data_IF_033133991593
#
_entry.id   IF_033133991593
#
_cell.length_a   1.000
_cell.length_b   1.000
_cell.length_c   1.000
_cell.angle_alpha   90.00
_cell.angle_beta   90.00
_cell.angle_gamma   90.00
#
_symmetry.space_group_name_H-M   'P 1'
#
loop_
_entity.id
_entity.type
_entity.pdbx_description
1 polymer ?
#
# COMPACT_ATOMS: atom_id res chain seq x y z
N UNK A 1 46.42 -33.72 54.84
CA UNK A 1 45.43 -32.98 55.38
C UNK A 1 45.56 -32.04 56.35
N UNK A 2 45.68 -30.83 56.18
CA UNK A 2 45.72 -29.50 56.81
C UNK A 2 44.23 -28.74 56.22
N UNK A 3 43.24 -28.31 57.60
CA UNK A 3 42.31 -27.62 57.03
C UNK A 3 42.45 -26.41 57.56
N UNK A 4 42.16 -25.57 56.62
CA UNK A 4 42.11 -23.87 56.89
C UNK A 4 40.77 -23.32 56.97
N UNK A 5 39.79 -23.16 57.52
CA UNK A 5 38.69 -22.04 57.56
C UNK A 5 39.06 -20.69 57.71
N UNK A 6 38.23 -19.92 57.67
CA UNK A 6 38.67 -18.03 58.06
C UNK A 6 38.54 -17.03 56.79
N UNK A 7 37.76 -16.25 56.76
CA UNK A 7 37.61 -14.62 56.20
C UNK A 7 35.98 -14.63 55.66
N UNK A 8 35.14 -14.47 56.15
CA UNK A 8 34.70 -12.92 56.68
C UNK A 8 34.69 -11.94 55.94
N UNK A 9 33.68 -11.66 55.30
CA UNK A 9 32.72 -10.13 54.54
C UNK A 9 34.11 -8.76 54.76
N UNK A 10 34.21 -8.17 53.59
CA UNK A 10 34.26 -7.03 53.53
C UNK A 10 33.25 -6.20 52.56
N UNK A 11 32.73 -5.14 53.34
CA UNK A 11 31.69 -4.23 52.98
C UNK A 11 32.78 -3.54 52.86
N UNK A 12 32.84 -2.39 51.62
CA UNK A 12 33.29 -0.96 51.74
C UNK A 12 33.61 -0.77 49.89
N UNK A 13 32.11 0.34 49.82
CA UNK A 13 31.79 1.21 49.76
C UNK A 13 32.30 2.56 48.79
N UNK A 14 31.75 3.56 48.16
CA UNK A 14 32.38 4.56 47.19
C UNK A 14 32.79 4.28 45.95
N UNK A 15 32.56 5.21 45.08
CA UNK A 15 31.53 6.03 44.84
C UNK A 15 31.54 6.77 43.29
N UNK A 16 30.50 6.87 42.69
CA UNK A 16 29.83 7.82 41.62
C UNK A 16 30.54 7.72 40.65
N UNK A 17 30.33 7.24 39.71
CA UNK A 17 30.39 7.86 38.02
C UNK A 17 29.58 7.79 36.98
N UNK A 18 28.69 9.24 37.46
CA UNK A 18 28.14 10.09 35.85
C UNK A 18 27.44 9.04 35.33
N UNK A 19 26.20 9.68 35.26
CA UNK A 19 25.15 9.29 33.93
C UNK A 19 25.74 10.39 32.86
N UNK A 20 25.63 9.68 31.79
CA UNK A 20 25.78 9.98 30.36
C UNK A 20 25.37 8.81 29.34
N UNK A 21 24.59 9.38 28.37
CA UNK A 21 24.43 8.33 27.03
C UNK A 21 23.71 7.04 27.07
N UNK A 22 22.10 7.26 27.32
CA UNK A 22 21.42 6.64 26.15
C UNK A 22 20.11 7.11 25.95
N UNK A 23 20.62 8.50 25.09
CA UNK A 23 19.73 9.42 24.82
C UNK A 23 19.78 8.80 23.10
N UNK A 24 18.97 8.12 22.64
CA UNK A 24 18.17 8.40 21.20
C UNK A 24 17.98 6.58 20.71
N UNK A 25 17.08 6.36 21.78
CA UNK A 25 15.77 5.20 21.28
C UNK A 25 14.92 6.25 20.66
N UNK A 26 15.41 7.45 19.57
CA UNK A 26 14.70 7.58 18.62
C UNK A 26 14.01 6.62 17.42
N UNK A 27 13.73 5.25 17.07
CA UNK A 27 13.47 4.81 16.23
C UNK A 27 12.34 5.49 15.97
N UNK A 28 12.73 6.58 14.60
CA UNK A 28 11.89 6.45 13.86
C UNK A 28 10.96 5.88 13.18
N UNK A 29 9.71 5.48 13.66
CA UNK A 29 8.91 4.86 13.36
C UNK A 29 8.29 5.07 11.98
N UNK A 30 9.14 4.56 10.58
CA UNK A 30 8.97 4.82 9.76
C UNK A 30 7.33 4.47 9.69
N UNK A 31 6.65 4.71 9.48
CA UNK A 31 5.03 4.76 9.33
C UNK A 31 5.45 3.86 8.40
N UNK A 32 4.69 2.52 8.11
CA UNK A 32 4.27 1.58 7.26
C UNK A 32 4.27 2.54 6.12
N UNK A 33 4.51 2.36 4.91
CA UNK A 33 4.06 2.62 3.81
C UNK A 33 3.20 1.47 3.23
N UNK A 34 1.57 2.53 3.75
CA UNK A 34 0.39 1.52 4.23
C UNK A 34 0.82 0.03 3.08
N UNK A 35 0.85 -0.65 3.71
CA UNK A 35 1.04 -1.97 2.88
C UNK A 35 -0.23 -1.89 2.33
N UNK A 36 0.20 -2.40 0.68
CA UNK A 36 -1.32 -3.20 0.06
C UNK A 36 -1.51 -4.26 0.75
N UNK A 37 -3.18 -4.68 0.76
CA UNK A 37 -3.50 -5.79 1.51
C UNK A 37 -3.72 -6.92 0.67
N UNK A 38 -2.19 -7.67 0.61
CA UNK A 38 -2.24 -8.49 -0.16
C UNK A 38 -2.65 -10.15 -0.18
N UNK A 39 -2.78 -10.21 1.52
CA UNK A 39 -3.24 -11.47 1.95
C UNK A 39 -4.61 -11.52 1.63
N UNK A 40 -5.60 -10.53 1.80
CA UNK A 40 -7.03 -10.47 1.49
C UNK A 40 -7.15 -10.50 0.22
N UNK A 41 -5.89 -10.30 -1.10
CA UNK A 41 -6.59 -10.38 -2.45
C UNK A 41 -6.36 -9.20 -3.41
N UNK A 42 -5.89 -7.78 -2.44
CA UNK A 42 -6.10 -6.55 -2.86
C UNK A 42 -4.32 -7.01 -3.49
N UNK A 43 -3.98 -5.75 -4.64
CA UNK A 43 -3.06 -5.62 -5.63
C UNK A 43 -2.59 -4.29 -5.35
N UNK A 44 -1.05 -3.83 -5.82
CA UNK A 44 -0.80 -2.76 -6.37
C UNK A 44 -0.90 -3.07 -7.96
N UNK A 45 -1.66 -1.46 -8.21
CA UNK A 45 -2.37 -1.43 -9.18
C UNK A 45 -1.56 0.34 -9.97
N UNK A 46 -1.43 0.39 -11.21
CA UNK A 46 -1.16 1.77 -11.84
C UNK A 46 -2.21 2.08 -12.58
N UNK A 47 -2.85 3.33 -12.62
CA UNK A 47 -3.74 3.77 -13.79
C UNK A 47 -3.04 4.24 -14.83
N UNK A 48 -3.63 3.59 -16.15
CA UNK A 48 -2.92 3.35 -17.30
C UNK A 48 -3.30 4.07 -18.54
N UNK A 49 -4.98 4.38 -18.13
CA UNK A 49 -5.60 4.64 -18.70
C UNK A 49 -6.83 5.26 -18.37
N UNK A 50 -7.69 6.20 -19.10
CA UNK A 50 -9.14 6.64 -18.64
C UNK A 50 -10.59 6.55 -19.67
N UNK A 51 -11.09 6.28 -19.45
CA UNK A 51 -12.86 6.21 -20.34
C UNK A 51 -13.23 7.10 -20.00
N UNK A 52 -13.52 7.25 -21.18
CA UNK A 52 -14.04 9.27 -21.22
C UNK A 52 -15.36 9.04 -22.01
N UNK A 53 -16.11 10.00 -21.17
CA UNK A 53 -17.61 10.51 -21.22
C UNK A 53 -17.99 10.26 -22.64
N UNK A 54 -17.49 10.51 -23.36
CA UNK A 54 -17.27 10.34 -25.39
C UNK A 54 -17.44 9.35 -25.88
N UNK A 55 -16.71 8.20 -25.03
CA UNK A 55 -16.29 6.54 -25.40
C UNK A 55 -17.67 5.97 -25.65
N UNK A 56 -18.56 6.84 -25.64
CA UNK A 56 -20.17 6.67 -25.84
C UNK A 56 -20.41 6.02 -27.51
N UNK A 57 -19.81 4.77 -27.87
CA UNK A 57 -20.28 4.37 -29.17
C UNK A 57 -18.85 3.64 -29.62
N UNK A 58 -17.95 3.82 -28.79
CA UNK A 58 -16.88 3.13 -29.20
C UNK A 58 -16.91 1.60 -28.40
N UNK A 59 -16.28 0.65 -28.46
CA UNK A 59 -16.36 -0.69 -28.07
C UNK A 59 -15.69 -0.83 -26.39
N UNK A 60 -16.97 -0.39 -26.03
CA UNK A 60 -16.40 -0.22 -24.57
C UNK A 60 -16.17 -1.89 -23.83
N UNK A 61 -15.18 -2.20 -23.11
CA UNK A 61 -14.93 -3.66 -22.05
C UNK A 61 -16.82 -3.81 -21.38
N UNK A 62 -16.66 -5.16 -21.28
CA UNK A 62 -18.14 -5.91 -21.35
C UNK A 62 -18.71 -5.48 -19.60
N UNK A 63 -17.72 -4.94 -18.78
CA UNK A 63 -18.23 -4.11 -17.40
C UNK A 63 -18.43 -3.29 -17.37
N UNK A 64 -18.45 -2.34 -18.43
CA UNK A 64 -19.08 -1.04 -18.87
C UNK A 64 -20.22 -1.02 -20.16
N UNK A 65 -19.82 -1.80 -20.86
CA UNK A 65 -20.73 -1.94 -21.70
C UNK A 65 -22.48 -2.18 -21.83
N UNK A 66 -22.83 -2.82 -20.18
CA UNK A 66 -24.06 -2.99 -19.59
C UNK A 66 -24.78 -1.70 -18.71
N UNK A 67 -24.04 -0.97 -18.68
CA UNK A 67 -24.07 0.22 -17.92
C UNK A 67 -25.11 1.34 -18.63
N UNK A 68 -26.16 2.11 -17.96
CA UNK A 68 -26.89 3.08 -18.53
C UNK A 68 -25.84 4.13 -18.95
N UNK A 69 -26.17 4.69 -20.06
CA UNK A 69 -25.39 5.52 -20.59
C UNK A 69 -25.12 7.04 -19.19
N UNK A 70 -26.13 7.37 -18.86
CA UNK A 70 -26.41 8.27 -17.46
C UNK A 70 -25.23 7.84 -16.32
N UNK A 71 -25.05 6.56 -15.96
CA UNK A 71 -24.29 6.24 -15.02
C UNK A 71 -23.17 5.89 -15.27
N UNK A 72 -23.04 5.40 -16.84
CA UNK A 72 -21.45 5.52 -17.34
C UNK A 72 -21.32 7.29 -17.53
N UNK A 73 -21.71 8.27 -17.41
CA UNK A 73 -21.35 9.65 -17.65
C UNK A 73 -21.48 10.03 -15.88
N UNK A 74 -22.15 9.64 -14.96
CA UNK A 74 -21.94 10.50 -13.76
C UNK A 74 -20.66 9.56 -13.15
N UNK A 75 -20.18 8.79 -13.08
CA UNK A 75 -18.83 7.75 -12.88
C UNK A 75 -17.57 8.58 -13.74
N UNK A 76 -16.57 8.01 -12.87
CA UNK A 76 -14.97 8.16 -13.74
C UNK A 76 -14.56 6.74 -13.63
N UNK A 77 -14.64 5.82 -14.81
CA UNK A 77 -13.73 5.22 -14.92
C UNK A 77 -12.23 5.22 -15.13
N UNK A 78 -11.48 4.03 -14.59
CA UNK A 78 -10.02 4.03 -15.51
C UNK A 78 -9.59 2.34 -15.88
N UNK A 79 -8.37 2.56 -16.56
CA UNK A 79 -8.02 1.25 -16.94
C UNK A 79 -6.90 0.94 -15.79
N UNK A 80 -6.86 0.21 -15.05
CA UNK A 80 -6.02 -0.23 -14.28
C UNK A 80 -4.97 -1.73 -14.68
N UNK A 81 -3.45 -1.43 -14.52
CA UNK A 81 -2.66 -2.33 -14.62
C UNK A 81 -2.27 -3.11 -13.80
N UNK A 82 -2.05 -3.92 -13.25
CA UNK A 82 -1.76 -4.77 -11.81
C UNK A 82 -0.61 -5.92 -12.52
N UNK A 83 0.31 -6.55 -11.39
CA UNK A 83 1.13 -7.33 -11.08
C UNK A 83 0.66 -8.66 -10.65
N UNK A 84 0.41 -9.99 -11.23
CA UNK A 84 0.35 -11.13 -10.69
C UNK A 84 1.38 -12.17 -11.26
N UNK A 85 1.90 -12.18 -10.26
CA UNK A 85 2.83 -13.69 -10.55
C UNK A 85 4.29 -12.52 -11.39
N UNK A 86 4.32 -13.57 -12.34
CA UNK A 86 4.89 -12.69 -13.87
C UNK A 86 4.46 -12.10 -14.63
N UNK A 87 3.21 -12.21 -14.55
CA UNK A 87 1.96 -11.82 -15.85
C UNK A 87 1.43 -10.10 -15.22
N UNK A 88 1.51 -9.51 -16.19
CA UNK A 88 0.33 -7.86 -16.52
C UNK A 88 -1.08 -8.56 -16.57
N UNK A 89 -1.83 -7.92 -15.87
CA UNK A 89 -3.14 -8.09 -15.74
C UNK A 89 -3.80 -6.74 -16.31
N UNK A 90 -4.82 -6.16 -16.84
CA UNK A 90 -5.71 -5.12 -17.06
C UNK A 90 -7.19 -5.54 -15.96
N UNK A 91 -7.34 -4.75 -15.55
CA UNK A 91 -8.50 -4.45 -14.39
C UNK A 91 -9.65 -2.71 -15.04
N UNK A 92 -10.66 -2.99 -14.94
CA UNK A 92 -11.39 -1.62 -15.32
C UNK A 92 -12.62 -1.44 -13.70
N UNK A 93 -11.96 -0.55 -13.39
CA UNK A 93 -12.61 0.00 -12.02
C UNK A 93 -12.84 1.55 -12.18
N UNK A 94 -14.01 1.59 -10.98
CA UNK A 94 -14.54 3.11 -10.60
C UNK A 94 -13.04 3.54 -9.98
N UNK A 95 -12.82 5.22 -10.37
CA UNK A 95 -12.26 5.66 -9.50
C UNK A 95 -13.31 6.77 -8.52
N UNK A 96 -12.52 6.49 -7.46
CA UNK A 96 -13.51 7.67 -6.23
C UNK A 96 -13.53 8.28 -6.18
N UNK A 97 -14.60 9.04 -5.80
CA UNK A 97 -14.53 10.13 -5.91
C UNK A 97 -13.30 11.35 -4.93
N UNK A 98 -13.24 12.47 -5.19
CA UNK A 98 -12.11 12.92 -4.69
C UNK A 98 -10.67 13.19 -4.76
N UNK A 99 -10.32 11.50 -5.65
CA UNK A 99 -9.21 10.74 -5.95
C UNK A 99 -8.89 11.91 -6.95
N UNK A 100 -8.06 12.49 -7.58
CA UNK A 100 -7.18 13.13 -8.73
C UNK A 100 -7.14 12.32 -10.00
N UNK A 101 -7.28 12.33 -10.75
CA UNK A 101 -7.51 11.31 -11.80
C UNK A 101 -6.06 11.67 -12.62
N UNK A 102 -4.77 10.52 -12.24
CA UNK A 102 -3.47 10.94 -12.59
C UNK A 102 -3.11 9.48 -13.29
N UNK A 103 -2.40 9.38 -14.53
CA UNK A 103 -1.67 8.63 -14.84
C UNK A 103 -0.74 8.23 -14.55
N UNK A 104 -0.31 7.20 -13.90
CA UNK A 104 0.70 6.45 -13.46
C UNK A 104 0.31 6.38 -11.91
N UNK A 105 -0.32 6.95 -11.47
CA UNK A 105 -0.76 6.65 -9.95
C UNK A 105 -0.96 5.69 -9.89
N UNK A 106 -0.57 5.31 -8.41
CA UNK A 106 -0.03 3.63 -7.55
C UNK A 106 -1.55 4.30 -6.41
N UNK A 107 -2.24 2.77 -7.30
CA UNK A 107 -3.70 2.47 -6.45
C UNK A 107 -3.59 0.95 -5.84
N UNK A 108 -4.36 0.82 -4.74
CA UNK A 108 -4.64 -0.61 -3.83
C UNK A 108 -5.70 -1.02 -4.77
N UNK A 109 -5.92 -1.58 -4.97
CA UNK A 109 -6.61 -2.81 -6.51
C UNK A 109 -7.32 -3.98 -5.83
N UNK A 110 -8.51 -4.09 -5.99
CA UNK A 110 -9.49 -5.03 -5.18
C UNK A 110 -9.69 -5.90 -7.02
N UNK A 111 -9.21 -6.76 -7.41
CA UNK A 111 -9.62 -7.39 -9.22
C UNK A 111 -10.80 -7.80 -8.48
N UNK A 112 -11.39 -7.66 -10.26
CA UNK A 112 -12.26 -8.05 -10.62
C UNK A 112 -12.66 -8.70 -12.37
N UNK A 113 -13.59 -9.62 -12.57
CA UNK A 113 -13.59 -9.97 -14.06
C UNK A 113 -14.32 -8.77 -14.70
N UNK A 114 -13.82 -8.49 -15.56
CA UNK A 114 -14.48 -7.51 -16.23
C UNK A 114 -15.33 -8.22 -17.78
N UNK A 115 -15.06 -9.54 -17.68
CA UNK A 115 -15.81 -10.12 -19.00
C UNK A 115 -16.76 -10.56 -18.04
N UNK A 116 -17.06 -10.77 -16.63
CA UNK A 116 -18.27 -11.45 -16.25
C UNK A 116 -19.03 -9.86 -15.77
N UNK A 117 -18.84 -8.97 -16.75
CA UNK A 117 -19.22 -7.69 -15.92
C UNK A 117 -19.46 -7.00 -14.69
N UNK A 118 -18.06 -7.75 -14.32
CA UNK A 118 -17.85 -7.08 -12.64
C UNK A 118 -16.37 -5.89 -12.76
N UNK A 119 -17.13 -4.89 -11.74
CA UNK A 119 -15.75 -4.15 -12.09
C UNK A 119 -14.95 -4.27 -10.91
N UNK A 120 -13.60 -3.69 -10.88
CA UNK A 120 -12.70 -3.97 -9.80
C UNK A 120 -12.77 -2.95 -9.10
N UNK A 121 -12.38 -2.65 -7.87
CA UNK A 121 -12.38 -1.90 -7.14
C UNK A 121 -11.06 -0.93 -6.55
N UNK A 122 -11.05 0.11 -6.38
CA UNK A 122 -10.10 0.89 -5.91
C UNK A 122 -10.23 1.24 -4.17
N UNK A 123 -9.55 0.92 -3.41
CA UNK A 123 -10.05 1.20 -1.78
C UNK A 123 -9.13 2.66 -1.60
N UNK A 124 -7.78 2.74 -1.88
CA UNK A 124 -7.35 3.82 -1.51
C UNK A 124 -6.27 4.13 -2.93
N UNK A 125 -5.53 5.60 -3.06
CA UNK A 125 -4.69 5.83 -3.68
C UNK A 125 -3.32 5.77 -3.05
N UNK A 126 -2.12 4.88 -3.15
CA UNK A 126 -0.98 4.55 -2.84
C UNK A 126 -0.03 6.09 -2.83
N UNK A 127 0.54 6.34 -1.60
CA UNK A 127 1.79 7.12 -1.82
C UNK A 127 2.95 7.17 -2.55
N UNK A 128 3.07 8.03 -3.08
CA UNK A 128 4.61 7.97 -4.48
C UNK A 128 5.56 7.18 -3.16
N UNK A 129 5.96 6.31 -3.98
CA UNK A 129 7.26 6.21 -3.36
C UNK A 129 8.53 6.65 -4.31
N UNK A 130 8.51 8.01 -3.47
CA UNK A 130 9.99 7.93 -4.10
C UNK A 130 11.22 7.29 -4.05
N UNK A 131 11.46 7.04 -5.02
CA UNK A 131 12.38 6.12 -5.15
C UNK A 131 13.65 7.13 -4.02
N UNK A 132 14.13 6.52 -3.10
CA UNK A 132 14.92 6.44 -2.24
C UNK A 132 16.56 5.72 -3.65
N UNK A 133 16.82 7.16 -4.07
CA UNK A 133 18.13 6.19 -4.98
C UNK A 133 19.35 6.37 -3.69
N UNK A 134 20.31 4.93 -4.45
CA UNK A 134 20.96 4.61 -3.84
C UNK A 134 22.29 5.34 -4.69
#
# INVERSE_FOLDING_TARGET
MRTTLQGALSMAVLAATAAIAAISAGCASKQPISAVDWDHGARRGWIVARYTPDAIGATLPPCLANLRADDYVAHRFVKVRYRQGKHSHDAVAELPAGVPLVDGEQVELWPADCAAGQLAHISRVLPVTAAVGD
#
